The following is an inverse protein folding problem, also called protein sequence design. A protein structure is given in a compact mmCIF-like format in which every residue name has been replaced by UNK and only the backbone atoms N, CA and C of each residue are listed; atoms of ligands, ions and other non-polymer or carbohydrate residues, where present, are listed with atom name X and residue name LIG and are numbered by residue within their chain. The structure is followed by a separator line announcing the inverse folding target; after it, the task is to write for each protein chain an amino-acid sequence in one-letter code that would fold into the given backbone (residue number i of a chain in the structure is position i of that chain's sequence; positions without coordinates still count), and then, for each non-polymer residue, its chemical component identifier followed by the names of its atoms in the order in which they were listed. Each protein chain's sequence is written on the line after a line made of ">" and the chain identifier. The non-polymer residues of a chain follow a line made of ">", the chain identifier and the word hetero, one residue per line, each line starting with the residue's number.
data_IF_088287713292
#
_entry.id   IF_088287713292
#
_cell.length_a   1.000
_cell.length_b   1.000
_cell.length_c   1.000
_cell.angle_alpha   90.00
_cell.angle_beta   90.00
_cell.angle_gamma   90.00
#
_symmetry.space_group_name_H-M   'P 1'
#
loop_
_entity.id
_entity.type
_entity.pdbx_description
1 polymer ?
#
# COMPACT_ATOMS: atom_id res chain seq x y z
N UNK A 1 -1.22 -52.48 -26.36
CA UNK A 1 0.23 -51.83 -26.64
C UNK A 1 -0.62 -50.70 -27.35
N UNK A 2 -1.79 -49.17 -26.90
CA UNK A 2 -0.88 -48.99 -25.37
C UNK A 2 -1.57 -47.75 -24.80
N UNK A 3 -1.74 -47.70 -23.57
CA UNK A 3 -2.37 -47.03 -22.33
C UNK A 3 -1.60 -45.51 -22.41
N UNK A 4 -2.59 -44.52 -22.90
CA UNK A 4 -2.58 -43.39 -21.63
C UNK A 4 -0.83 -42.75 -21.37
N UNK A 5 -1.53 -41.24 -21.27
CA UNK A 5 -1.11 -40.18 -20.68
C UNK A 5 -1.58 -39.04 -20.46
N UNK A 6 -2.77 -39.02 -19.78
CA UNK A 6 -2.84 -37.33 -19.21
C UNK A 6 -1.78 -36.80 -18.61
N UNK A 7 -1.19 -36.05 -19.49
CA UNK A 7 -0.10 -34.63 -18.79
C UNK A 7 -0.96 -33.88 -17.67
N UNK A 8 -0.87 -34.10 -16.27
CA UNK A 8 -1.18 -33.21 -15.13
C UNK A 8 -0.95 -32.13 -15.29
N UNK A 9 -1.12 -30.64 -15.21
CA UNK A 9 -0.83 -29.23 -15.25
C UNK A 9 0.09 -29.14 -14.10
N UNK A 10 0.96 -29.12 -14.06
CA UNK A 10 1.91 -28.78 -12.75
C UNK A 10 1.26 -27.51 -11.38
N UNK A 11 0.46 -28.21 -10.43
CA UNK A 11 -0.19 -27.73 -8.81
C UNK A 11 1.40 -26.73 -8.94
N UNK A 12 2.33 -26.86 -9.12
CA UNK A 12 3.29 -25.71 -8.56
C UNK A 12 3.76 -24.85 -8.88
N UNK A 13 2.39 -23.55 -8.18
CA UNK A 13 3.09 -22.57 -8.70
C UNK A 13 3.43 -21.84 -7.49
N UNK A 14 4.57 -21.46 -7.11
CA UNK A 14 5.70 -20.61 -5.88
C UNK A 14 5.33 -21.09 -4.53
N UNK A 15 6.18 -22.12 -4.59
CA UNK A 15 6.71 -21.89 -3.06
C UNK A 15 8.21 -21.78 -3.88
N UNK A 16 8.87 -20.48 -2.68
CA UNK A 16 10.45 -20.36 -3.27
C UNK A 16 10.55 -21.59 -2.39
N UNK A 17 12.12 -22.36 -3.60
CA UNK A 17 12.84 -23.44 -2.77
C UNK A 17 13.75 -23.51 -1.79
N UNK A 18 13.37 -22.05 -0.51
CA UNK A 18 13.76 -22.18 0.55
C UNK A 18 13.26 -22.26 1.53
N UNK A 19 11.58 -22.65 1.39
CA UNK A 19 10.97 -22.60 2.27
C UNK A 19 10.30 -21.31 2.98
N UNK A 20 11.08 -20.32 3.15
CA UNK A 20 11.07 -18.38 3.67
C UNK A 20 9.74 -18.04 3.15
N UNK A 21 8.71 -17.77 4.01
CA UNK A 21 7.40 -16.75 3.79
C UNK A 21 8.15 -15.54 2.72
N UNK A 22 7.24 -14.82 2.17
CA UNK A 22 7.87 -13.74 1.43
C UNK A 22 7.29 -12.60 2.10
N UNK A 23 7.67 -11.28 1.74
CA UNK A 23 7.37 -9.91 2.67
C UNK A 23 5.90 -10.13 1.89
N UNK A 24 5.73 -10.35 0.82
CA UNK A 24 4.02 -9.98 0.47
C UNK A 24 2.98 -10.92 1.62
N UNK A 25 3.42 -12.05 1.58
CA UNK A 25 2.54 -13.37 2.35
C UNK A 25 2.74 -12.48 4.32
N UNK A 26 3.73 -12.20 4.39
CA UNK A 26 3.95 -11.32 6.22
C UNK A 26 3.06 -10.51 6.12
N UNK A 27 2.71 -9.48 4.99
CA UNK A 27 2.26 -7.84 4.80
C UNK A 27 0.29 -8.97 5.07
N UNK A 28 0.29 -10.19 4.18
CA UNK A 28 -1.34 -10.35 4.84
C UNK A 28 -1.40 -11.39 5.38
N UNK A 29 -0.13 -11.55 6.11
CA UNK A 29 -0.84 -11.91 7.77
C UNK A 29 -0.97 -10.99 8.80
N UNK A 30 -0.37 -9.60 8.39
CA UNK A 30 -0.60 -8.37 9.22
C UNK A 30 -2.32 -7.92 8.95
N UNK A 31 -2.28 -7.78 7.45
CA UNK A 31 -3.92 -7.43 7.15
C UNK A 31 -4.42 -7.96 7.28
N UNK A 32 -4.56 -9.37 7.57
CA UNK A 32 -5.34 -10.61 7.98
C UNK A 32 -5.99 -10.56 9.41
N UNK A 33 -4.70 -10.03 10.44
CA UNK A 33 -4.84 -9.96 12.06
C UNK A 33 -5.36 -8.49 11.88
N UNK A 34 -5.20 -7.37 11.38
CA UNK A 34 -5.39 -6.23 11.86
C UNK A 34 -6.38 -5.55 11.23
N UNK A 35 -7.19 -5.42 9.95
CA UNK A 35 -8.04 -5.48 9.52
C UNK A 35 -9.43 -6.70 9.75
N UNK A 36 -11.01 -5.96 9.46
CA UNK A 36 -12.23 -7.07 8.89
C UNK A 36 -11.85 -7.32 7.64
N UNK A 37 -12.58 -8.21 7.47
CA UNK A 37 -12.65 -8.80 6.14
C UNK A 37 -13.42 -8.37 5.06
N UNK A 38 -13.99 -7.06 5.43
CA UNK A 38 -14.55 -5.92 4.37
C UNK A 38 -13.43 -5.15 4.04
N UNK A 39 -12.52 -4.71 4.78
CA UNK A 39 -11.48 -3.76 4.84
C UNK A 39 -10.25 -4.72 4.12
N UNK A 40 -10.19 -5.77 3.99
CA UNK A 40 -9.34 -6.58 3.61
C UNK A 40 -8.49 -6.69 1.73
N UNK A 41 -10.09 -7.15 1.50
CA UNK A 41 -10.29 -7.27 -0.06
C UNK A 41 -10.58 -5.81 -1.05
N UNK A 42 -11.26 -4.62 -0.04
CA UNK A 42 -11.38 -3.67 -0.78
C UNK A 42 -10.26 -2.92 -1.39
N UNK A 43 -9.97 -3.06 -2.75
CA UNK A 43 -9.16 -2.74 -3.53
C UNK A 43 -9.07 -1.54 -3.79
N UNK A 44 -9.96 -0.12 -3.54
CA UNK A 44 -10.12 0.71 -3.53
C UNK A 44 -9.30 1.69 -2.81
N UNK A 45 -9.45 0.78 -1.35
CA UNK A 45 -9.26 1.10 -0.03
C UNK A 45 -7.74 1.19 0.01
N UNK A 46 -6.73 -0.36 -0.93
CA UNK A 46 -5.80 -0.52 -0.25
C UNK A 46 -4.94 0.24 -1.20
N UNK A 47 -5.87 0.61 -2.79
CA UNK A 47 -5.24 1.27 -3.66
C UNK A 47 -4.49 3.57 -3.29
N UNK A 48 -6.10 3.56 -2.53
CA UNK A 48 -5.93 4.80 -1.56
C UNK A 48 -4.42 4.88 -0.79
N UNK A 49 -4.17 4.00 0.01
CA UNK A 49 -3.41 3.77 0.87
C UNK A 49 -2.06 3.21 0.10
N UNK A 50 -1.89 3.04 -0.85
CA UNK A 50 -0.52 2.80 -1.42
C UNK A 50 -0.24 4.16 -2.39
N UNK A 51 -1.46 4.96 -3.13
CA UNK A 51 -1.28 6.05 -3.40
C UNK A 51 -0.43 7.47 -2.26
N UNK A 52 -1.08 7.30 -1.08
CA UNK A 52 -1.14 7.69 0.35
C UNK A 52 0.71 7.87 0.20
N UNK A 53 1.15 6.56 0.72
CA UNK A 53 2.29 6.63 0.71
C UNK A 53 3.28 6.84 -0.46
N UNK A 54 3.15 6.46 -1.96
CA UNK A 54 3.60 6.77 -2.82
C UNK A 54 4.31 8.13 -3.12
N UNK A 55 2.73 9.10 -2.49
CA UNK A 55 3.20 10.52 -2.73
C UNK A 55 3.82 11.21 -1.61
N UNK A 56 3.89 10.55 -0.06
CA UNK A 56 4.53 10.51 1.06
C UNK A 56 6.08 10.31 0.35
N UNK A 57 6.48 9.50 -0.11
CA UNK A 57 7.87 9.19 -0.47
C UNK A 57 8.35 10.08 -1.47
N UNK A 58 7.31 10.34 -2.17
CA UNK A 58 7.65 11.52 -3.49
C UNK A 58 7.97 12.50 -2.54
N UNK A 59 6.80 12.79 -1.70
CA UNK A 59 7.21 14.42 -1.08
C UNK A 59 8.33 14.28 -0.25
N UNK A 60 8.98 13.26 0.38
CA UNK A 60 10.58 13.16 1.29
C UNK A 60 11.68 13.37 -0.11
N UNK A 61 11.28 12.98 -1.17
CA UNK A 61 12.50 12.61 -2.36
C UNK A 61 12.79 14.06 -2.63
N UNK A 62 11.53 15.13 -2.17
CA UNK A 62 11.98 16.69 -2.93
C UNK A 62 10.54 17.09 -4.06
N UNK A 63 9.77 15.89 -4.37
CA UNK A 63 8.82 16.15 -5.51
C UNK A 63 7.72 17.37 -4.64
N UNK A 64 7.47 18.59 -5.28
CA UNK A 64 7.04 19.19 -5.32
C UNK A 64 4.69 18.72 -5.39
N UNK A 65 4.09 19.78 -5.06
CA UNK A 65 2.81 19.43 -4.68
C UNK A 65 2.47 19.75 -6.36
N UNK A 66 2.96 20.85 -6.85
CA UNK A 66 2.86 21.27 -8.27
C UNK A 66 3.30 19.70 -9.35
N UNK A 67 4.43 19.44 -9.24
CA UNK A 67 4.96 18.06 -9.50
C UNK A 67 3.99 16.66 -9.49
N UNK A 68 3.54 16.59 -8.38
CA UNK A 68 2.67 15.64 -8.76
C UNK A 68 1.18 15.59 -9.00
N UNK A 69 0.85 17.03 -9.04
CA UNK A 69 -0.21 17.47 -9.78
C UNK A 69 -0.63 16.86 -11.33
N UNK A 70 0.52 17.71 -12.19
CA UNK A 70 1.14 17.66 -13.43
C UNK A 70 1.00 16.01 -13.92
N UNK A 71 1.91 15.04 -12.87
CA UNK A 71 2.28 13.82 -13.01
C UNK A 71 0.56 13.23 -12.69
N UNK A 72 -0.43 13.33 -11.76
CA UNK A 72 -1.86 12.94 -11.91
C UNK A 72 -2.59 12.86 -13.30
N UNK A 73 -2.37 14.29 -13.66
CA UNK A 73 -3.01 14.81 -14.90
C UNK A 73 -2.31 13.99 -16.19
N UNK A 74 -1.10 13.71 -16.09
CA UNK A 74 -0.46 12.97 -17.33
C UNK A 74 -0.98 11.56 -17.06
N UNK A 75 -1.54 10.71 -15.79
CA UNK A 75 -1.48 9.27 -15.51
C UNK A 75 -2.95 9.28 -16.54
N UNK A 76 -3.86 10.56 -16.10
CA UNK A 76 -4.89 9.71 -16.10
C UNK A 76 -5.85 10.46 -17.50
N UNK A 77 -5.04 11.41 -18.30
CA UNK A 77 -5.09 11.74 -19.46
C UNK A 77 -5.03 10.67 -20.74
N UNK A 78 -4.40 9.31 -20.22
CA UNK A 78 -4.27 7.97 -20.85
C UNK A 78 -5.46 6.90 -20.31
N UNK A 79 -5.54 5.91 -21.25
CA UNK A 79 -5.81 4.15 -21.54
C UNK A 79 -5.19 4.10 -19.94
N UNK A 80 -6.20 3.69 -19.06
CA UNK A 80 -5.62 2.74 -17.75
C UNK A 80 -4.70 1.19 -18.60
N UNK A 81 -3.44 1.25 -18.19
CA UNK A 81 -2.73 -0.06 -18.17
C UNK A 81 -3.35 -1.25 -17.31
N UNK A 82 -2.90 -2.62 -17.61
CA UNK A 82 -2.78 -3.85 -17.01
C UNK A 82 -2.42 -3.74 -15.98
N UNK A 83 -2.98 -4.14 -14.91
CA UNK A 83 -2.90 -4.12 -13.43
C UNK A 83 -1.31 -5.07 -12.80
N UNK A 84 -1.23 -6.14 -13.74
CA UNK A 84 0.49 -6.54 -13.35
C UNK A 84 1.36 -5.79 -14.21
N UNK A 85 0.80 -5.06 -15.37
CA UNK A 85 2.37 -4.21 -16.03
C UNK A 85 2.72 -2.98 -14.69
N UNK A 86 1.58 -2.83 -14.37
CA UNK A 86 1.16 -1.21 -13.05
C UNK A 86 2.29 -2.06 -12.02
N UNK A 87 2.20 -3.35 -11.68
CA UNK A 87 3.06 -3.14 -10.54
C UNK A 87 4.37 -3.73 -10.48
N UNK A 88 4.50 -4.20 -12.06
CA UNK A 88 6.14 -4.09 -12.16
C UNK A 88 6.50 -3.11 -12.64
N UNK A 89 6.12 -1.36 -12.98
CA UNK A 89 6.18 -0.32 -13.19
C UNK A 89 6.57 -0.28 -12.18
N UNK A 90 5.50 -0.05 -10.90
CA UNK A 90 5.95 0.52 -9.56
C UNK A 90 7.16 -0.02 -9.11
N UNK A 91 6.88 -1.65 -9.19
CA UNK A 91 8.17 -2.12 -8.40
C UNK A 91 10.03 -1.74 -8.72
N UNK A 92 9.98 -1.25 -10.77
CA UNK A 92 10.78 -0.86 -10.46
C UNK A 92 11.45 0.43 -10.56
N UNK A 93 10.33 1.24 -10.52
CA UNK A 93 10.47 2.83 -10.03
C UNK A 93 11.01 2.66 -8.40
N UNK A 94 10.16 1.85 -7.87
CA UNK A 94 10.67 2.32 -6.61
C UNK A 94 12.01 1.79 -6.12
N UNK A 95 12.91 0.45 -6.90
CA UNK A 95 13.79 0.10 -6.52
C UNK A 95 14.60 1.68 -6.86
N UNK A 96 14.87 1.92 -7.96
CA UNK A 96 15.09 2.57 -8.84
C UNK A 96 15.59 4.17 -7.86
N UNK A 97 14.45 4.78 -7.08
CA UNK A 97 14.23 5.13 -6.44
C UNK A 97 15.08 5.12 -4.73
N UNK A 98 14.81 3.90 -4.09
CA UNK A 98 15.83 3.41 -3.19
C UNK A 98 17.25 3.91 -3.55
N UNK A 99 17.76 3.35 -4.55
CA UNK A 99 19.22 3.46 -5.40
C UNK A 99 19.72 4.82 -5.12
N UNK A 100 18.52 5.50 -5.89
CA UNK A 100 19.14 6.94 -5.47
C UNK A 100 19.04 7.96 -4.23
N UNK A 101 18.59 7.30 -3.59
CA UNK A 101 18.71 7.77 -2.04
C UNK A 101 19.30 6.96 -1.16
N UNK A 102 20.11 5.68 -1.32
CA UNK A 102 21.07 4.73 -0.82
C UNK A 102 20.05 3.93 0.09
N UNK A 103 18.88 3.97 -0.16
CA UNK A 103 18.20 3.07 0.83
C UNK A 103 18.19 1.31 0.37
N UNK A 104 18.26 0.65 1.04
CA UNK A 104 17.90 -0.63 1.45
C UNK A 104 16.11 -0.87 1.09
N UNK A 105 15.39 -1.14 0.13
CA UNK A 105 14.13 -1.16 0.25
C UNK A 105 13.69 -2.42 1.23
N UNK A 106 13.91 -3.36 1.06
CA UNK A 106 13.24 -4.40 1.50
C UNK A 106 13.88 -4.43 3.26
N UNK A 107 14.89 -3.64 3.92
CA UNK A 107 15.47 -3.48 5.08
C UNK A 107 14.17 -2.54 5.65
N UNK A 108 13.78 -1.57 4.67
CA UNK A 108 12.33 -0.59 4.92
C UNK A 108 11.10 -1.12 4.99
N UNK A 109 11.16 -1.92 4.62
CA UNK A 109 9.54 -2.63 4.38
C UNK A 109 9.27 -3.27 5.59
N UNK A 110 10.73 -4.07 6.01
CA UNK A 110 10.64 -4.95 6.66
C UNK A 110 10.71 -4.36 8.38
N UNK A 111 11.52 -3.62 8.19
CA UNK A 111 11.26 -2.26 9.42
C UNK A 111 9.67 -1.54 9.75
N UNK A 112 8.93 -1.09 8.44
CA UNK A 112 7.63 -0.31 8.30
C UNK A 112 6.67 -1.72 8.70
N UNK A 113 6.65 -2.94 8.56
CA UNK A 113 5.79 -3.90 9.02
C UNK A 113 6.16 -4.28 10.11
N UNK A 114 7.27 -4.28 10.92
CA UNK A 114 7.47 -4.61 12.04
C UNK A 114 6.91 -3.50 13.09
N UNK A 115 6.90 -2.20 12.69
CA UNK A 115 6.00 -0.84 13.06
C UNK A 115 4.93 -1.06 13.19
N UNK A 116 3.69 -1.48 12.40
CA UNK A 116 3.14 -1.96 12.26
C UNK A 116 1.89 -3.05 12.63
N UNK A 117 3.01 -4.05 12.97
CA UNK A 117 2.27 -4.89 14.43
C UNK A 117 2.65 -4.41 15.67
N UNK A 118 3.43 -3.79 15.94
CA UNK A 118 3.71 -2.80 17.22
C UNK A 118 2.45 -1.72 17.85
N UNK A 119 2.05 -1.42 16.54
CA UNK A 119 0.43 -0.22 16.41
C UNK A 119 -0.42 -1.13 15.84
N UNK A 120 -0.77 -2.48 16.32
CA UNK A 120 -2.02 -2.86 15.49
C UNK A 120 -3.30 -2.17 16.16
N UNK A 121 -3.09 -2.08 17.57
CA UNK A 121 -4.62 -1.84 18.06
C UNK A 121 -4.69 0.17 17.80
N UNK A 122 -3.67 0.86 17.79
CA UNK A 122 -4.00 2.09 16.75
C UNK A 122 -4.45 1.92 15.53
N UNK A 123 -4.23 1.34 15.08
CA UNK A 123 -4.77 1.00 13.68
C UNK A 123 -5.94 0.58 13.25
N UNK A 124 -6.50 -0.82 14.18
CA UNK A 124 -7.52 -0.87 15.03
C UNK A 124 -8.29 0.19 15.22
N UNK A 125 -8.33 1.21 15.51
CA UNK A 125 -8.98 1.81 16.56
C UNK A 125 -9.48 3.03 15.14
N UNK A 126 -8.04 3.37 14.67
CA UNK A 126 -8.32 4.06 13.10
C UNK A 126 -9.16 3.86 12.04
N UNK A 127 -9.20 2.23 11.67
CA UNK A 127 -9.96 1.59 11.23
C UNK A 127 -11.58 2.14 11.54
N UNK A 128 -11.83 1.63 12.73
CA UNK A 128 -13.14 1.62 13.27
C UNK A 128 -14.20 2.99 12.92
N UNK A 129 -12.77 4.25 13.12
CA UNK A 129 -13.98 5.45 13.40
C UNK A 129 -14.00 5.89 11.82
N UNK A 130 -13.04 5.03 10.49
CA UNK A 130 -13.43 5.49 9.29
C UNK A 130 -14.34 5.63 9.08
N UNK A 131 -14.96 7.01 8.13
CA UNK A 131 -16.12 7.36 7.65
C UNK A 131 -16.33 6.33 6.46
N UNK A 132 -17.76 5.96 6.00
CA UNK A 132 -17.81 4.84 4.87
C UNK A 132 -17.41 5.86 3.57
N UNK A 133 -16.76 5.22 2.66
CA UNK A 133 -16.31 6.13 1.86
C UNK A 133 -15.46 7.75 0.95
N UNK A 134 -14.80 7.42 2.12
CA UNK A 134 -13.67 8.78 2.19
C UNK A 134 -12.24 8.74 2.20
N UNK A 135 -11.72 8.32 0.66
CA UNK A 135 -10.39 8.57 0.78
C UNK A 135 -9.26 8.73 1.59
N UNK A 136 -9.82 10.06 2.29
CA UNK A 136 -8.98 10.58 3.58
C UNK A 136 -9.34 10.29 4.79
N UNK A 137 -8.59 10.19 5.65
CA UNK A 137 -8.76 10.01 7.17
C UNK A 137 -9.34 11.68 7.41
N UNK A 138 -10.51 12.03 8.35
CA UNK A 138 -11.02 12.79 8.68
C UNK A 138 -10.29 13.39 9.79
N UNK A 139 -9.85 14.89 9.72
CA UNK A 139 -9.25 15.21 10.51
C UNK A 139 -10.16 15.88 11.09
N UNK A 140 -10.42 15.55 12.68
CA UNK A 140 -11.29 15.73 13.65
C UNK A 140 -10.28 17.56 13.86
N UNK A 141 -11.17 18.22 13.54
CA UNK A 141 -11.06 19.82 14.02
C UNK A 141 -11.09 20.75 15.60
N UNK A 142 -10.60 20.15 16.16
CA UNK A 142 -10.37 20.45 18.09
C UNK A 142 -10.84 22.02 17.72
N UNK A 143 -12.36 22.65 18.00
CA UNK A 143 -13.03 23.49 18.36
C UNK A 143 -12.28 24.16 19.17
N UNK A 144 -11.42 25.17 18.89
CA UNK A 144 -11.14 25.96 20.21
C UNK A 144 -11.87 26.98 19.77
N UNK A 145 -13.35 27.23 20.88
CA UNK A 145 -13.99 27.95 20.92
C UNK A 145 -13.51 29.38 22.37
N UNK A 146 -12.82 29.97 21.63
CA UNK A 146 -12.67 31.49 21.82
C UNK A 146 -13.64 31.66 22.17
N UNK A 147 -14.15 32.24 23.25
CA UNK A 147 -15.17 33.20 23.83
C UNK A 147 -14.60 34.57 23.81
N UNK A 148 -14.87 35.14 22.83
CA UNK A 148 -14.69 36.50 23.04
C UNK A 148 -15.44 37.74 23.57
N UNK A 149 -14.94 37.59 25.25
CA UNK A 149 -15.51 38.62 26.10
C UNK A 149 -15.72 39.94 25.35
N UNK A 150 -16.60 40.54 25.28
CA UNK A 150 -16.80 42.14 25.40
C UNK A 150 -16.61 42.80 26.33
N UNK A 151 -15.47 43.67 25.81
CA UNK A 151 -15.56 45.14 27.04
C UNK A 151 -15.00 46.17 26.20
#
# INVERSE_FOLDING_TARGET
>A
MAETRCCGKDEKKYIRETGEVTYQERVAAWITACFPASARGNVSERSHRFLEEAIELAQASGCTREDARIIVDYVFDRPAGAQEQEVGGVMVTLAALCNALKLTMDDAGDKELARNWERIDAIRRKQASKPVGSPLPQRVESRIHASVSRS
#
